data_IF_495237513635
#
_entry.id   IF_495237513635
#
_cell.length_a   1.000
_cell.length_b   1.000
_cell.length_c   1.000
_cell.angle_alpha   90.00
_cell.angle_beta   90.00
_cell.angle_gamma   90.00
#
_symmetry.space_group_name_H-M   'P 1'
#
loop_
_entity.id
_entity.type
_entity.pdbx_description
1 polymer ?
#
# COMPACT_ATOMS: atom_id res chain seq x y z
N UNK A 1 -21.98 -1.07 24.12
CA UNK A 1 -20.76 -1.85 23.70
C UNK A 1 -20.66 -1.24 22.59
N UNK A 2 -19.33 -1.11 21.93
CA UNK A 2 -18.55 -0.10 21.00
C UNK A 2 -18.24 -1.24 20.13
N UNK A 3 -18.68 -1.93 19.11
CA UNK A 3 -18.51 -2.84 17.96
C UNK A 3 -17.07 -2.10 17.65
N UNK A 4 -15.93 -3.38 17.94
CA UNK A 4 -15.01 -2.90 17.70
C UNK A 4 -14.35 -2.91 16.60
N UNK A 5 -14.51 -2.21 15.16
CA UNK A 5 -14.06 -1.92 14.11
C UNK A 5 -12.70 -2.42 13.00
N UNK A 6 -13.05 -4.34 13.50
CA UNK A 6 -12.22 -5.08 13.39
C UNK A 6 -12.17 -5.53 12.09
N UNK A 7 -13.03 -5.17 11.06
CA UNK A 7 -12.93 -4.92 9.57
C UNK A 7 -12.92 -4.06 9.12
N UNK A 8 -12.25 -3.03 8.95
CA UNK A 8 -12.23 -2.15 8.11
C UNK A 8 -11.07 -1.93 7.14
N UNK A 9 -9.89 -2.72 7.51
CA UNK A 9 -9.56 -3.10 6.16
C UNK A 9 -8.56 -4.37 6.36
N UNK A 10 -8.97 -4.85 5.03
CA UNK A 10 -8.83 -6.77 4.58
C UNK A 10 -7.95 -6.34 3.58
N UNK A 11 -6.19 -6.96 3.97
CA UNK A 11 -5.32 -7.18 3.20
C UNK A 11 -4.80 -8.57 3.30
N UNK A 12 -4.35 -8.78 1.93
CA UNK A 12 -4.21 -10.06 1.29
C UNK A 12 -2.76 -10.73 2.19
N UNK A 13 -2.69 -11.62 2.88
CA UNK A 13 -1.88 -12.38 3.31
C UNK A 13 -1.05 -13.32 2.63
N UNK A 14 -1.60 -13.84 2.06
CA UNK A 14 -1.61 -14.53 1.14
C UNK A 14 -1.86 -14.82 -0.91
N UNK A 15 -0.74 -15.03 -1.36
CA UNK A 15 -0.96 -15.19 -3.07
C UNK A 15 -0.95 -16.08 -3.28
N UNK A 16 -1.44 -16.39 -4.87
CA UNK A 16 -0.80 -17.26 -5.95
C UNK A 16 0.52 -17.03 -6.17
N UNK A 17 1.73 -17.49 -6.06
CA UNK A 17 2.49 -16.89 -6.71
C UNK A 17 3.13 -17.71 -8.09
N UNK A 18 3.20 -17.37 -9.60
CA UNK A 18 3.71 -18.11 -10.91
C UNK A 18 4.92 -18.43 -10.95
N UNK A 19 5.59 -17.88 -10.52
CA UNK A 19 7.41 -18.16 -10.01
C UNK A 19 7.73 -19.16 -9.12
N UNK A 20 6.63 -19.06 -8.07
CA UNK A 20 7.13 -20.45 -6.99
C UNK A 20 5.96 -21.49 -6.76
N UNK A 21 4.90 -21.70 -8.39
CA UNK A 21 4.22 -22.03 -8.60
C UNK A 21 3.22 -22.96 -7.36
N UNK A 22 3.22 -21.87 -6.13
CA UNK A 22 1.96 -21.91 -5.08
C UNK A 22 1.40 -21.11 -4.39
N UNK A 23 0.85 -21.13 -3.86
CA UNK A 23 0.07 -20.02 -2.61
C UNK A 23 1.41 -19.49 -1.78
N UNK A 24 1.88 -18.64 -1.60
CA UNK A 24 2.91 -17.63 -0.83
C UNK A 24 2.48 -16.78 0.08
N UNK A 25 2.97 -16.66 1.33
CA UNK A 25 2.80 -15.58 1.74
C UNK A 25 3.23 -14.30 1.03
N UNK A 26 2.43 -13.01 0.92
CA UNK A 26 3.00 -11.89 0.61
C UNK A 26 3.47 -10.71 1.86
N UNK A 27 4.00 -9.97 1.32
CA UNK A 27 4.19 -8.54 2.21
C UNK A 27 3.85 -7.27 1.40
N UNK A 28 2.87 -6.35 1.75
CA UNK A 28 2.99 -5.20 1.26
C UNK A 28 3.82 -4.04 1.37
N UNK A 29 4.34 -3.68 0.21
CA UNK A 29 4.93 -2.30 0.28
C UNK A 29 4.40 -1.09 -0.18
N UNK A 30 4.34 0.07 0.27
CA UNK A 30 4.22 1.04 -0.45
C UNK A 30 5.20 1.52 -1.59
N UNK A 31 4.40 1.65 -2.61
CA UNK A 31 5.03 2.07 -3.86
C UNK A 31 4.99 3.78 -4.18
N UNK A 32 3.91 3.72 -3.77
CA UNK A 32 3.77 5.44 -4.25
C UNK A 32 2.75 6.15 -3.55
N UNK A 33 2.94 7.32 -3.00
CA UNK A 33 2.24 8.87 -2.61
C UNK A 33 1.35 9.51 -3.02
N UNK A 34 0.13 9.00 -3.76
CA UNK A 34 -0.14 10.09 -4.67
C UNK A 34 -1.44 10.76 -3.71
N UNK A 35 -1.83 12.62 -3.92
CA UNK A 35 -2.52 13.31 -3.11
C UNK A 35 -4.19 13.01 -2.56
N UNK A 36 -4.50 12.02 -3.45
CA UNK A 36 -5.85 11.29 -2.56
C UNK A 36 -5.58 9.83 -2.40
N UNK A 37 -4.51 8.98 -2.61
CA UNK A 37 -4.33 7.54 -2.60
C UNK A 37 -2.89 7.18 -2.11
N UNK A 38 -2.84 6.09 -1.65
CA UNK A 38 -1.86 5.12 -1.75
C UNK A 38 -1.38 4.54 -2.65
N UNK A 39 -0.91 3.91 -3.12
CA UNK A 39 -0.56 2.53 -3.90
C UNK A 39 0.37 1.63 -3.28
N UNK A 40 0.53 0.31 -2.80
CA UNK A 40 1.13 -0.29 -2.57
C UNK A 40 0.83 -1.68 -3.23
N UNK A 41 2.31 -2.62 -3.29
CA UNK A 41 2.52 -3.77 -3.89
C UNK A 41 2.46 -4.94 -3.04
N UNK A 42 2.05 -6.07 -3.43
CA UNK A 42 1.89 -7.02 -2.63
C UNK A 42 3.38 -7.89 -3.38
N UNK A 43 4.39 -8.41 -2.30
CA UNK A 43 5.50 -8.94 -2.86
C UNK A 43 5.16 -10.54 -2.27
N UNK A 44 5.83 -10.99 -3.32
CA UNK A 44 6.00 -12.63 -2.27
C UNK A 44 7.35 -12.49 -1.60
N UNK A 45 6.96 -13.15 -0.07
CA UNK A 45 8.57 -13.38 0.05
C UNK A 45 9.29 -14.12 0.14
N UNK A 46 8.98 -15.40 -0.61
CA UNK A 46 10.02 -15.91 -0.73
C UNK A 46 10.89 -16.20 -2.07
N UNK A 47 10.12 -14.99 -3.28
CA UNK A 47 10.95 -14.72 -4.51
C UNK A 47 10.95 -13.47 -4.61
N UNK A 48 10.43 -12.41 -3.86
CA UNK A 48 10.51 -11.16 -4.32
C UNK A 48 9.76 -10.71 -5.22
N UNK A 49 9.11 -11.58 -6.17
CA UNK A 49 7.94 -10.98 -7.21
C UNK A 49 6.47 -9.70 -6.91
N UNK A 50 6.47 -9.51 -7.79
CA UNK A 50 5.08 -8.28 -7.69
C UNK A 50 4.04 -9.74 -8.19
N UNK A 51 3.13 -9.79 -6.70
CA UNK A 51 2.10 -10.80 -7.34
C UNK A 51 0.70 -10.44 -7.06
N UNK A 52 0.56 -8.48 -6.97
CA UNK A 52 -0.47 -7.30 -7.00
C UNK A 52 -0.69 -5.99 -6.42
N UNK A 53 -1.32 -5.45 -6.62
CA UNK A 53 -1.47 -4.16 -6.07
C UNK A 53 -2.64 -4.28 -5.28
N UNK A 54 -2.67 -3.01 -4.57
CA UNK A 54 -3.61 -2.20 -3.63
C UNK A 54 -3.60 -0.76 -3.75
N UNK A 55 -4.78 -0.41 -3.77
CA UNK A 55 -4.68 0.96 -3.70
C UNK A 55 -5.88 1.60 -2.58
N UNK A 56 -5.06 2.14 -1.92
CA UNK A 56 -6.06 3.00 -0.59
C UNK A 56 -6.13 4.16 -1.09
N UNK A 57 -7.61 4.88 -0.84
CA UNK A 57 -7.87 6.15 -0.96
C UNK A 57 -7.68 6.59 0.68
N UNK A 58 -6.41 7.70 0.60
CA UNK A 58 -6.60 7.91 1.63
C UNK A 58 -7.46 9.47 1.96
N UNK A 59 -8.28 9.75 3.58
CA UNK A 59 -8.76 10.99 2.95
C UNK A 59 -7.54 12.14 2.65
N UNK A 60 -8.37 13.08 1.74
CA UNK A 60 -7.23 14.55 1.38
C UNK A 60 -6.64 15.23 2.08
N UNK A 61 -5.31 14.87 2.53
CA UNK A 61 -4.72 15.67 2.97
C UNK A 61 -4.25 16.35 2.29
N UNK A 62 -4.14 18.23 2.55
CA UNK A 62 -3.91 19.27 2.43
C UNK A 62 -3.12 19.10 2.04
N UNK A 63 -2.81 18.76 0.23
CA UNK A 63 -1.15 19.13 -0.50
C UNK A 63 -0.94 20.97 0.32
N UNK A 64 0.01 20.38 1.36
CA UNK A 64 0.50 22.23 1.68
C UNK A 64 1.42 22.60 0.42
N UNK A 65 0.63 23.29 -0.41
CA UNK A 65 1.23 24.26 -1.66
C UNK A 65 2.40 24.51 -1.33
N UNK A 66 4.13 23.85 -2.05
CA UNK A 66 5.26 24.16 -1.72
C UNK A 66 5.81 25.81 -2.14
N UNK A 67 4.62 26.28 -2.37
CA UNK A 67 4.75 28.17 -2.96
C UNK A 67 5.18 28.92 -1.63
N UNK A 68 5.61 28.36 -0.53
CA UNK A 68 6.23 29.39 0.78
C UNK A 68 7.47 28.39 1.07
N UNK A 69 8.52 27.67 0.26
CA UNK A 69 9.60 27.55 0.39
C UNK A 69 10.02 28.72 -0.12
N UNK A 70 11.23 29.36 1.33
CA UNK A 70 12.07 30.65 0.88
C UNK A 70 13.26 29.58 -0.41
N UNK A 71 13.96 30.65 -1.38
CA UNK A 71 14.85 29.99 -1.89
C UNK A 71 16.05 29.98 -0.77
N UNK A 72 16.66 28.78 -1.10
CA UNK A 72 18.10 28.51 -0.86
C UNK A 72 19.34 29.49 -1.02
N UNK A 73 19.72 30.04 -0.46
CA UNK A 73 21.01 31.04 -1.05
C UNK A 73 22.09 30.14 -0.68
#
# INVERSE_FOLDING_TARGET
>A
MRAKKQFEQLRATELYCPECRKLQPVRERLLLVLPQAELYDYRCVSCGSSLGSREVRAPAQPLVLASSLPPRH
#
